data_IF_160406494495
#
_entry.id   IF_160406494495
#
_cell.length_a   1.000
_cell.length_b   1.000
_cell.length_c   1.000
_cell.angle_alpha   90.00
_cell.angle_beta   90.00
_cell.angle_gamma   90.00
#
_symmetry.space_group_name_H-M   'P 1'
#
loop_
_entity.id
_entity.type
_entity.pdbx_description
1 polymer ?
#
# COMPACT_ATOMS: atom_id res chain seq x y z
N UNK A 1 18.90 1.72 4.24
CA UNK A 1 20.27 0.99 3.13
C UNK A 1 20.05 1.15 1.86
N UNK A 2 20.47 2.12 0.68
CA UNK A 2 20.62 2.12 -0.78
C UNK A 2 20.68 1.52 -1.02
N UNK A 3 19.38 0.69 -2.36
CA UNK A 3 19.15 -0.10 -3.11
C UNK A 3 18.44 0.32 -4.59
N UNK A 4 18.72 -0.58 -5.56
CA UNK A 4 18.64 -0.52 -6.98
C UNK A 4 17.50 -1.38 -7.70
N UNK A 5 16.58 -0.87 -7.05
CA UNK A 5 15.52 -2.46 -7.92
C UNK A 5 15.88 -2.60 -8.95
N UNK A 6 15.30 -4.17 -10.07
CA UNK A 6 15.16 -4.35 -10.60
C UNK A 6 14.24 -5.06 -11.42
N UNK A 7 13.16 -4.78 -13.05
CA UNK A 7 12.03 -5.44 -12.83
C UNK A 7 12.16 -6.10 -14.06
N UNK A 8 11.92 -7.21 -13.80
CA UNK A 8 11.93 -8.24 -15.07
C UNK A 8 10.82 -9.09 -15.08
N UNK A 9 10.09 -8.52 -17.02
CA UNK A 9 9.32 -9.43 -17.14
C UNK A 9 9.18 -10.37 -18.18
N UNK A 10 8.01 -11.34 -17.89
CA UNK A 10 8.26 -12.46 -18.83
C UNK A 10 7.79 -12.15 -20.17
N UNK A 11 8.10 -12.51 -21.57
CA UNK A 11 7.80 -12.51 -22.69
C UNK A 11 6.53 -13.16 -23.04
N UNK A 12 5.86 -14.05 -22.10
CA UNK A 12 4.88 -14.43 -22.22
C UNK A 12 3.51 -14.36 -21.55
N UNK A 13 2.55 -14.68 -21.94
CA UNK A 13 0.98 -14.27 -20.94
C UNK A 13 0.97 -14.88 -19.88
N UNK A 14 1.88 -15.30 -19.20
CA UNK A 14 1.91 -15.53 -17.76
C UNK A 14 2.55 -14.13 -16.97
N UNK A 15 1.57 -13.75 -16.75
CA UNK A 15 2.31 -12.22 -15.70
C UNK A 15 2.96 -12.51 -14.51
N UNK A 16 3.77 -13.24 -14.56
CA UNK A 16 5.04 -13.31 -13.85
C UNK A 16 6.00 -12.17 -13.70
N UNK A 17 6.13 -11.50 -12.62
CA UNK A 17 6.84 -10.55 -13.19
C UNK A 17 8.05 -10.95 -11.60
N UNK A 18 9.19 -10.63 -11.51
CA UNK A 18 10.19 -10.31 -10.86
C UNK A 18 10.71 -8.83 -10.82
N UNK A 19 10.41 -8.74 -9.49
CA UNK A 19 11.26 -7.73 -8.85
C UNK A 19 12.72 -7.86 -7.81
N UNK A 20 13.99 -7.63 -8.59
CA UNK A 20 15.35 -7.89 -7.60
C UNK A 20 15.27 -6.68 -7.18
N UNK A 21 15.30 -6.85 -5.43
CA UNK A 21 15.87 -5.60 -4.28
C UNK A 21 17.13 -6.23 -3.89
N UNK A 22 17.21 -6.63 -4.20
CA UNK A 22 18.84 -7.74 -3.08
C UNK A 22 19.25 -8.57 -3.41
N UNK A 23 20.41 -9.31 -3.41
CA UNK A 23 21.22 -10.32 -3.73
C UNK A 23 20.17 -11.42 -3.44
N UNK A 24 19.67 -11.09 -2.18
CA UNK A 24 18.61 -12.34 -1.31
C UNK A 24 17.16 -11.67 -0.84
N UNK A 25 16.81 -10.70 -1.55
CA UNK A 25 15.34 -10.59 -1.69
C UNK A 25 15.12 -10.17 -3.22
N UNK A 26 14.20 -11.34 -3.63
CA UNK A 26 13.80 -11.20 -5.19
C UNK A 26 11.96 -11.34 -4.57
N UNK A 27 11.32 -10.17 -5.32
CA UNK A 27 9.98 -10.86 -4.80
C UNK A 27 9.67 -11.30 -6.53
N UNK A 28 8.05 -12.13 -6.00
CA UNK A 28 7.59 -12.43 -7.41
C UNK A 28 5.92 -11.66 -7.48
N UNK A 29 5.84 -11.03 -7.86
CA UNK A 29 4.54 -10.01 -8.02
C UNK A 29 3.71 -10.27 -9.17
N UNK A 30 2.74 -10.74 -8.41
CA UNK A 30 1.41 -10.90 -8.89
C UNK A 30 0.10 -9.09 -9.12
N UNK A 31 -0.48 -8.90 -9.97
CA UNK A 31 -1.56 -8.08 -10.23
C UNK A 31 -2.15 -7.89 -8.75
N UNK A 32 -2.36 -6.45 -7.90
CA UNK A 32 -3.19 -7.08 -6.70
C UNK A 32 -4.72 -6.51 -7.21
N UNK A 33 -5.87 -7.80 -7.00
CA UNK A 33 -7.13 -7.02 -7.26
C UNK A 33 -7.78 -6.88 -6.01
N UNK A 34 -8.04 -5.87 -5.60
CA UNK A 34 -8.57 -5.55 -4.55
C UNK A 34 -9.78 -4.16 -4.95
N UNK A 35 -9.65 -3.83 -6.09
CA UNK A 35 -10.82 -2.28 -6.80
C UNK A 35 -12.04 -3.34 -6.91
N UNK A 36 -13.48 -1.97 -6.81
CA UNK A 36 -14.62 -2.91 -7.47
C UNK A 36 -14.15 -2.23 -9.05
N UNK A 37 -14.84 -2.09 -9.74
CA UNK A 37 -14.93 -1.40 -11.57
C UNK A 37 -14.65 0.00 -11.24
N UNK A 38 -15.31 0.85 -10.75
CA UNK A 38 -15.06 2.02 -10.69
C UNK A 38 -14.39 2.50 -8.96
N UNK A 39 -13.76 2.97 -8.10
CA UNK A 39 -13.13 4.13 -7.33
C UNK A 39 -13.83 5.54 -7.22
N UNK A 40 -14.60 5.88 -6.22
CA UNK A 40 -14.79 7.20 -6.16
C UNK A 40 -13.85 8.00 -5.36
N UNK A 41 -13.40 9.11 -6.16
CA UNK A 41 -12.11 9.81 -5.36
C UNK A 41 -13.42 11.27 -4.76
N UNK A 42 -13.60 11.37 -3.62
CA UNK A 42 -14.31 13.08 -3.24
C UNK A 42 -13.23 13.62 -3.06
N UNK A 43 -13.29 15.34 -3.14
CA UNK A 43 -12.44 15.95 -2.66
C UNK A 43 -12.78 17.59 -3.16
N UNK A 44 -12.51 18.54 -1.57
CA UNK A 44 -12.82 19.69 -1.65
C UNK A 44 -12.12 20.66 -2.54
N UNK A 45 -12.76 21.29 -3.74
CA UNK A 45 -11.80 22.53 -3.91
C UNK A 45 -12.54 23.74 -3.71
N UNK A 46 -12.07 24.25 -2.24
CA UNK A 46 -12.76 25.41 -2.06
C UNK A 46 -13.98 24.67 -0.92
N UNK A 47 -15.35 25.29 -1.46
CA UNK A 47 -16.23 25.16 -0.87
C UNK A 47 -16.95 23.84 -1.53
N UNK A 48 -16.73 23.59 -2.87
CA UNK A 48 -17.23 22.63 -3.56
C UNK A 48 -16.52 21.16 -3.13
N UNK A 49 -17.43 20.39 -3.26
CA UNK A 49 -16.79 19.16 -3.53
C UNK A 49 -17.28 18.58 -4.62
N UNK A 50 -16.05 17.60 -4.70
CA UNK A 50 -15.81 17.55 -6.35
C UNK A 50 -15.86 15.63 -6.24
N UNK A 51 -16.59 15.15 -7.05
CA UNK A 51 -16.81 13.44 -7.07
C UNK A 51 -16.13 13.48 -8.90
N UNK A 52 -15.09 11.94 -8.38
CA UNK A 52 -14.49 11.62 -9.77
C UNK A 52 -14.17 10.23 -9.45
N UNK A 53 -14.45 9.68 -10.95
CA UNK A 53 -14.61 8.33 -10.63
C UNK A 53 -13.50 7.79 -11.69
N UNK A 54 -12.69 6.55 -10.81
CA UNK A 54 -11.61 5.88 -11.48
C UNK A 54 -12.02 4.81 -12.15
N UNK A 55 -11.75 4.19 -12.97
CA UNK A 55 -11.15 2.95 -13.43
C UNK A 55 -10.64 1.87 -13.02
N UNK A 56 -10.76 0.87 -12.41
CA UNK A 56 -9.80 -0.14 -11.81
C UNK A 56 -8.70 -0.34 -12.55
N UNK A 57 -8.10 -0.38 -13.97
CA UNK A 57 -7.69 -0.43 -14.53
C UNK A 57 -6.42 0.50 -14.38
N UNK A 58 -6.76 1.51 -14.39
CA UNK A 58 -5.70 2.48 -13.92
C UNK A 58 -5.28 2.39 -12.31
N UNK A 59 -5.55 1.86 -11.53
CA UNK A 59 -5.29 1.43 -10.26
C UNK A 59 -4.82 0.35 -10.00
N UNK A 60 -5.07 -0.56 -10.84
CA UNK A 60 -4.87 -2.24 -10.83
C UNK A 60 -3.30 -2.48 -11.36
N UNK A 61 -3.30 -2.06 -12.13
CA UNK A 61 -1.84 -2.16 -12.92
C UNK A 61 -0.83 -1.38 -12.43
N UNK A 62 -0.84 -0.40 -11.24
CA UNK A 62 0.34 -0.02 -10.40
C UNK A 62 0.51 -0.39 -9.23
N UNK A 63 -0.81 -1.88 -8.65
CA UNK A 63 -0.37 -2.21 -7.23
C UNK A 63 0.05 -3.48 -7.65
N UNK A 64 1.21 -4.01 -6.43
CA UNK A 64 1.47 -5.44 -6.96
C UNK A 64 1.27 -6.24 -5.49
N UNK A 65 1.33 -7.45 -4.97
CA UNK A 65 1.63 -8.24 -3.93
C UNK A 65 2.44 -9.55 -4.02
N UNK A 66 3.13 -9.77 -3.70
CA UNK A 66 3.87 -11.05 -3.11
C UNK A 66 3.55 -11.60 -1.97
N UNK A 67 2.68 -12.45 -2.00
CA UNK A 67 2.02 -13.35 -0.94
C UNK A 67 3.43 -14.17 0.19
N UNK A 68 4.42 -14.64 -0.60
CA UNK A 68 5.43 -15.35 0.21
C UNK A 68 5.91 -14.12 0.71
N UNK A 69 6.39 -13.15 0.53
CA UNK A 69 7.27 -11.96 0.91
C UNK A 69 6.24 -10.85 2.14
N UNK A 70 4.96 -11.74 1.90
CA UNK A 70 4.08 -10.73 2.56
C UNK A 70 4.11 -9.03 1.82
N UNK A 71 3.88 -8.88 0.85
CA UNK A 71 4.82 -7.46 0.24
C UNK A 71 3.68 -7.47 -0.53
N UNK A 72 3.41 -5.60 -0.40
CA UNK A 72 2.59 -5.14 -0.97
C UNK A 72 2.97 -3.55 -1.86
N UNK A 73 2.97 -3.49 -2.67
CA UNK A 73 3.72 -2.06 -3.42
C UNK A 73 3.42 -1.43 -4.89
N UNK A 74 3.22 -0.63 -4.62
CA UNK A 74 3.21 0.10 -6.00
C UNK A 74 4.46 0.47 -7.15
N UNK A 75 4.36 0.43 -8.34
CA UNK A 75 5.85 0.68 -9.37
C UNK A 75 4.88 1.60 -10.51
N UNK A 76 5.83 2.72 -10.35
CA UNK A 76 5.63 3.48 -11.53
C UNK A 76 7.14 3.50 -12.59
N UNK A 77 6.82 3.88 -13.76
CA UNK A 77 7.27 3.28 -14.50
C UNK A 77 7.98 4.73 -15.87
N UNK A 78 7.53 5.38 -15.48
CA UNK A 78 7.67 7.08 -16.25
C UNK A 78 9.34 7.22 -16.40
N UNK A 79 9.85 7.18 -15.26
CA UNK A 79 10.86 8.11 -15.27
C UNK A 79 11.80 7.16 -14.47
N UNK A 80 12.65 5.68 -15.15
CA UNK A 80 12.87 4.96 -14.49
C UNK A 80 11.71 3.90 -13.21
N UNK A 81 12.22 2.62 -12.77
CA UNK A 81 11.79 1.80 -12.00
C UNK A 81 12.10 2.76 -10.37
N UNK A 82 9.98 2.88 -10.17
CA UNK A 82 10.20 3.37 -8.73
C UNK A 82 9.23 2.43 -8.04
N UNK A 83 9.81 2.42 -6.78
CA UNK A 83 8.67 1.47 -6.05
C UNK A 83 8.65 1.70 -5.27
N UNK A 84 7.88 1.61 -4.30
CA UNK A 84 6.97 2.06 -2.95
C UNK A 84 6.39 1.32 -2.65
N UNK A 85 6.43 0.80 -0.89
CA UNK A 85 5.54 -0.25 -0.49
C UNK A 85 6.34 -1.00 0.52
N UNK A 86 5.73 -1.84 1.31
CA UNK A 86 5.71 -2.90 2.35
C UNK A 86 6.56 -4.07 2.19
N UNK A 87 7.22 -4.54 3.08
CA UNK A 87 8.11 -6.03 2.67
C UNK A 87 7.83 -6.46 3.66
N UNK A 88 7.80 -7.98 3.95
CA UNK A 88 8.01 -8.77 4.92
C UNK A 88 7.22 -8.01 6.52
N UNK A 89 6.12 -7.53 6.46
CA UNK A 89 5.27 -6.62 7.43
C UNK A 89 6.61 -5.79 8.34
N UNK A 90 7.74 -5.45 7.83
CA UNK A 90 8.79 -4.81 8.51
C UNK A 90 9.61 -3.90 7.86
N UNK A 91 10.02 -4.25 6.22
CA UNK A 91 10.60 -2.91 5.50
C UNK A 91 9.49 -2.40 5.03
N UNK A 92 10.17 -1.20 4.99
CA UNK A 92 9.86 -0.27 3.55
C UNK A 92 10.66 -0.14 2.92
N UNK A 93 9.82 0.08 1.68
CA UNK A 93 11.10 0.47 0.43
C UNK A 93 10.64 1.86 -0.33
N UNK A 94 10.95 3.11 -0.43
CA UNK A 94 10.77 3.95 -1.24
C UNK A 94 11.66 4.83 -2.20
N UNK A 95 11.31 5.27 -2.98
CA UNK A 95 12.36 5.49 -4.00
C UNK A 95 13.20 7.29 -3.41
N UNK A 96 14.14 7.43 -3.79
CA UNK A 96 15.33 8.72 -3.71
C UNK A 96 14.36 9.85 -4.45
N UNK A 97 14.36 10.78 -3.71
CA UNK A 97 14.37 11.75 -4.82
C UNK A 97 15.21 12.67 -4.99
N UNK A 98 16.20 11.86 -5.74
CA UNK A 98 17.72 12.53 -6.04
C UNK A 98 17.43 13.96 -6.91
N UNK A 99 17.81 15.28 -6.16
CA UNK A 99 17.79 16.48 -6.85
C UNK A 99 18.44 16.64 -8.61
N UNK A 100 19.18 15.75 -8.77
CA UNK A 100 19.97 15.68 -10.12
C UNK A 100 19.76 14.96 -10.76
N UNK A 101 19.40 15.02 -12.77
CA UNK A 101 19.27 13.79 -13.10
C UNK A 101 20.67 12.89 -13.64
N UNK A 102 20.15 12.13 -13.06
CA UNK A 102 21.60 11.13 -12.78
C UNK A 102 21.10 10.74 -14.64
N UNK A 103 22.09 10.43 -15.90
CA UNK A 103 21.73 10.28 -16.80
C UNK A 103 21.51 8.36 -16.89
N UNK A 104 21.59 8.08 -15.57
CA UNK A 104 21.36 6.41 -15.59
C UNK A 104 19.81 6.00 -15.44
N UNK A 105 19.27 5.12 -15.65
CA UNK A 105 18.15 4.25 -15.91
C UNK A 105 17.73 3.74 -14.33
N UNK A 106 18.50 3.82 -13.38
CA UNK A 106 18.85 3.02 -12.04
C UNK A 106 18.01 4.20 -11.16
N UNK A 107 17.09 4.37 -10.96
CA UNK A 107 16.54 5.10 -9.46
C UNK A 107 16.69 4.68 -8.20
N UNK A 108 17.62 5.42 -7.47
CA UNK A 108 17.89 4.73 -6.07
C UNK A 108 16.91 4.84 -5.23
N UNK A 109 16.71 3.73 -4.46
CA UNK A 109 15.59 3.48 -3.01
C UNK A 109 16.04 3.28 -1.94
N UNK A 110 15.60 3.76 -0.58
CA UNK A 110 15.78 3.39 0.43
C UNK A 110 14.86 2.35 1.11
N UNK A 111 15.61 1.07 1.63
CA UNK A 111 15.23 -0.37 1.72
C UNK A 111 15.58 -0.13 3.48
N UNK A 112 14.44 0.07 4.28
CA UNK A 112 14.53 0.82 5.98
C UNK A 112 13.71 -0.03 6.68
N UNK A 113 14.26 -0.88 7.55
CA UNK A 113 13.40 -1.13 8.67
C UNK A 113 12.25 0.07 9.55
N UNK A 114 11.10 -0.74 9.87
CA UNK A 114 10.55 -0.05 10.56
C UNK A 114 10.13 -1.16 11.24
N UNK A 115 10.00 -0.13 13.13
CA UNK A 115 10.05 -0.81 14.46
C UNK A 115 8.32 -0.84 14.44
N UNK A 116 8.11 -1.76 14.75
CA UNK A 116 6.56 -2.02 15.36
C UNK A 116 6.37 -1.61 16.36
N UNK A 117 6.11 -0.35 16.27
CA UNK A 117 5.31 0.49 17.33
C UNK A 117 4.61 0.17 18.33
N UNK A 118 3.39 -1.07 18.25
CA UNK A 118 2.56 -1.56 18.61
C UNK A 118 2.74 -2.65 18.93
N UNK A 119 4.12 -3.64 19.43
CA UNK A 119 3.86 -4.53 19.84
C UNK A 119 2.96 -5.52 20.68
N UNK A 120 2.07 -4.87 21.20
CA UNK A 120 1.14 -4.85 22.18
C UNK A 120 -0.11 -4.01 22.35
N UNK A 121 -1.07 -3.58 21.18
CA UNK A 121 -1.72 -2.50 20.78
C UNK A 121 -3.29 -2.89 21.75
N UNK A 122 -3.67 -4.92 21.64
CA UNK A 122 -4.38 -5.33 22.67
C UNK A 122 -4.43 -4.72 23.83
N UNK A 123 -3.21 -4.28 24.71
CA UNK A 123 -3.21 -3.85 26.34
C UNK A 123 -3.21 -2.48 26.35
N UNK A 124 -4.01 -1.41 26.29
CA UNK A 124 -4.49 -0.05 27.13
C UNK A 124 -3.60 1.12 25.77
N UNK A 125 -4.82 1.45 25.98
CA UNK A 125 -4.70 3.33 25.38
C UNK A 125 -6.19 3.82 25.22
N UNK A 126 -6.89 3.48 26.35
CA UNK A 126 -8.29 4.04 26.78
C UNK A 126 -8.02 5.50 27.60
N UNK A 127 -7.51 6.63 26.85
CA UNK A 127 -7.10 7.56 27.23
C UNK A 127 -8.21 8.36 26.05
N UNK A 128 -9.51 9.01 26.65
CA UNK A 128 -10.54 10.23 25.80
C UNK A 128 -11.48 10.07 26.20
N UNK A 129 -11.83 10.03 27.25
CA UNK A 129 -13.31 10.48 27.95
C UNK A 129 -14.80 9.80 27.88
N UNK A 130 -15.27 9.03 29.17
CA UNK A 130 -15.97 8.24 28.74
C UNK A 130 -17.69 9.11 28.44
N UNK A 131 -17.83 8.42 27.07
CA UNK A 131 -18.86 8.38 26.75
C UNK A 131 -19.83 7.33 26.31
N UNK A 132 -20.92 6.96 26.65
CA UNK A 132 -21.31 5.45 27.07
C UNK A 132 -22.36 4.63 25.63
N UNK A 133 -21.25 4.95 24.52
CA UNK A 133 -21.21 3.46 23.87
C UNK A 133 -20.38 2.50 24.63
N UNK A 134 -21.69 1.65 25.29
CA UNK A 134 -21.04 0.09 25.50
C UNK A 134 -20.05 -0.62 23.94
N UNK A 135 -19.01 -0.29 24.48
CA UNK A 135 -17.80 -1.18 23.84
C UNK A 135 -18.16 -2.44 24.40
N UNK A 136 -19.05 -3.38 23.35
CA UNK A 136 -19.42 -4.89 23.62
C UNK A 136 -17.47 -4.96 23.57
N UNK A 137 -17.02 -5.23 24.69
CA UNK A 137 -15.49 -5.80 24.25
C UNK A 137 -15.69 -6.94 23.43
N UNK A 138 -15.09 -6.49 22.09
CA UNK A 138 -15.22 -8.42 21.55
C UNK A 138 -14.65 -9.15 22.19
N UNK A 139 -14.90 -9.98 23.03
CA UNK A 139 -14.35 -11.03 23.47
C UNK A 139 -14.33 -11.89 22.23
N UNK A 140 -12.81 -11.92 22.14
CA UNK A 140 -12.70 -13.41 20.73
C UNK A 140 -13.30 -14.09 20.67
N UNK A 141 -14.21 -14.26 19.66
CA UNK A 141 -15.38 -15.31 19.79
C UNK A 141 -14.71 -16.56 19.61
N UNK A 142 -14.65 -17.41 20.33
CA UNK A 142 -14.44 -19.09 20.40
C UNK A 142 -14.45 -19.06 19.13
N UNK A 143 -13.54 -19.47 17.98
CA UNK A 143 -13.86 -19.36 16.82
C UNK A 143 -15.08 -20.35 16.25
N UNK A 144 -16.16 -20.04 16.13
CA UNK A 144 -16.99 -20.40 15.21
C UNK A 144 -17.04 -20.53 13.77
N UNK A 145 -16.41 -20.81 13.10
CA UNK A 145 -15.28 -21.19 11.43
C UNK A 145 -14.27 -19.59 11.06
N UNK A 146 -14.03 -19.82 10.33
CA UNK A 146 -13.07 -18.88 9.63
C UNK A 146 -14.08 -18.04 8.42
N UNK A 147 -14.89 -17.35 9.27
CA UNK A 147 -15.48 -16.65 8.22
C UNK A 147 -14.94 -15.56 7.62
N UNK A 148 -15.26 -15.66 6.45
CA UNK A 148 -14.32 -14.54 5.13
C UNK A 148 -15.61 -13.22 4.69
N UNK A 149 -15.08 -12.30 5.21
CA UNK A 149 -16.03 -10.90 5.37
C UNK A 149 -15.37 -10.30 4.39
N UNK A 150 -16.58 -9.36 3.45
CA UNK A 150 -15.89 -8.32 2.52
C UNK A 150 -16.46 -7.31 2.70
N UNK A 151 -15.81 -6.53 3.61
CA UNK A 151 -16.44 -4.87 3.88
C UNK A 151 -16.32 -4.00 3.10
N UNK A 152 -17.04 -2.72 2.86
CA UNK A 152 -16.91 -1.50 2.41
C UNK A 152 -15.97 -0.73 3.37
N UNK A 153 -14.59 -0.22 2.68
CA UNK A 153 -14.36 0.45 3.41
C UNK A 153 -14.09 2.43 3.15
N UNK A 154 -14.49 2.49 3.52
CA UNK A 154 -14.63 4.54 3.40
C UNK A 154 -13.42 5.32 4.00
N UNK A 155 -12.49 5.68 3.04
CA UNK A 155 -11.07 6.47 3.82
C UNK A 155 -10.88 7.75 3.12
N UNK A 156 -10.63 8.39 4.42
CA UNK A 156 -10.93 10.02 4.49
C UNK A 156 -9.09 10.17 4.90
N UNK A 157 -8.82 11.09 4.17
CA UNK A 157 -7.10 11.35 3.75
C UNK A 157 -6.98 13.10 4.15
N UNK A 158 -6.71 13.47 5.28
CA UNK A 158 -6.20 15.16 5.44
C UNK A 158 -4.49 15.15 4.44
N UNK A 159 -4.85 15.88 3.78
CA UNK A 159 -3.60 16.44 2.52
C UNK A 159 -3.51 17.72 2.61
N UNK A 160 -3.79 18.30 4.15
CA UNK A 160 -3.73 19.68 4.08
C UNK A 160 -2.18 19.78 4.45
N UNK A 161 -1.32 19.08 4.52
CA UNK A 161 0.16 19.33 5.30
C UNK A 161 1.39 18.61 3.67
N UNK A 162 0.70 18.32 2.83
CA UNK A 162 1.10 17.16 1.79
C UNK A 162 0.91 17.83 0.50
N UNK A 163 0.35 19.09 0.43
CA UNK A 163 -0.73 19.44 -0.62
C UNK A 163 -0.10 20.10 -2.23
N UNK A 164 1.82 19.86 -1.84
CA UNK A 164 2.87 20.06 -2.89
C UNK A 164 3.05 18.84 -3.97
N UNK A 165 2.72 17.77 -3.22
CA UNK A 165 3.46 16.96 -4.06
C UNK A 165 2.43 15.25 -3.90
N UNK A 166 1.58 15.51 -3.35
CA UNK A 166 0.49 14.20 -3.84
C UNK A 166 -0.62 14.12 -4.79
N UNK A 167 -0.53 13.84 -5.66
CA UNK A 167 -1.80 13.52 -6.47
C UNK A 167 -3.04 13.36 -6.38
N UNK A 168 -4.43 13.27 -6.14
CA UNK A 168 -5.25 12.11 -5.94
C UNK A 168 -4.84 10.94 -6.23
N UNK A 169 -4.51 10.23 -7.48
CA UNK A 169 -3.78 9.38 -7.69
C UNK A 169 -3.04 8.61 -6.52
N UNK A 170 -1.95 9.32 -6.05
CA UNK A 170 -1.08 8.80 -5.50
C UNK A 170 -1.64 8.75 -3.90
N UNK A 171 -2.73 9.14 -3.48
CA UNK A 171 -3.34 8.77 -2.45
C UNK A 171 -4.18 7.72 -2.58
N UNK A 172 -4.98 7.88 -3.59
CA UNK A 172 -5.69 6.25 -3.60
C UNK A 172 -4.32 4.78 -4.13
N UNK A 173 -3.31 4.87 -4.66
CA UNK A 173 -2.17 4.20 -4.49
C UNK A 173 -1.68 3.71 -3.15
N UNK A 174 -1.68 4.88 -2.47
CA UNK A 174 -1.46 4.54 -0.70
C UNK A 174 -2.26 3.85 0.09
N UNK A 175 -2.73 4.07 -0.08
CA UNK A 175 -4.46 3.91 0.69
C UNK A 175 -4.88 2.11 0.26
N UNK A 176 -4.66 1.71 -1.48
CA UNK A 176 -4.22 0.81 -1.45
C UNK A 176 -3.37 -0.58 -1.38
N UNK A 177 -2.25 0.47 -1.58
CA UNK A 177 -1.11 -0.68 -0.98
C UNK A 177 -1.18 -0.79 0.53
N UNK A 178 -2.05 0.12 1.62
CA UNK A 178 -2.53 -0.34 2.78
C UNK A 178 -2.92 -1.70 2.68
N UNK A 179 -3.86 -1.70 1.98
CA UNK A 179 -5.75 -2.44 2.36
C UNK A 179 -5.02 -4.03 1.70
N UNK A 180 -4.18 -4.04 0.96
CA UNK A 180 -3.04 -5.11 -0.07
C UNK A 180 -2.38 -5.46 1.52
N UNK A 181 -1.49 -4.69 1.58
CA UNK A 181 -0.88 -4.85 3.24
C UNK A 181 -1.55 -6.33 4.29
N UNK A 182 -2.52 -5.04 4.36
CA UNK A 182 -4.02 -5.55 5.81
C UNK A 182 -4.41 -7.00 5.04
N UNK A 183 -4.69 -7.15 3.78
CA UNK A 183 -5.34 -8.21 3.81
C UNK A 183 -4.41 -9.64 3.43
N UNK A 184 -2.73 -8.95 3.18
CA UNK A 184 -2.32 -10.28 3.26
C UNK A 184 -1.52 -10.65 4.55
N UNK A 185 -1.57 -9.67 5.95
CA UNK A 185 -1.52 -10.51 7.46
C UNK A 185 -2.83 -11.02 7.59
N UNK A 186 -3.69 -10.78 7.09
CA UNK A 186 -5.09 -11.42 8.09
C UNK A 186 -5.22 -12.91 7.08
N UNK A 187 -4.82 -13.04 6.11
CA UNK A 187 -4.66 -14.26 5.49
C UNK A 187 -3.78 -15.06 5.20
N UNK A 188 -2.44 -14.90 6.39
CA UNK A 188 -1.50 -15.50 6.70
C UNK A 188 -1.61 -16.35 8.20
#
# INVERSE_FOLDING_TARGET
RIVYPRLLEARSADEQMELFITEDLTLNLETADIFPDKVLLCNNKGEKEVHEYIDKSELSNMIYQDKKHMAALSIERDDGIRVEGIILNTYRIRPMDTMERSDSPLVAHELFEIEEIYPNAYSSSANGHPEQASLHHVMERAAQGSQVVYPEIYVLADISTHTRMWTKLKIAVYVAVLLVSANLRFLS
#
